data_IF_711178822913
#
_entry.id   IF_711178822913
#
_cell.length_a   1.000
_cell.length_b   1.000
_cell.length_c   1.000
_cell.angle_alpha   90.00
_cell.angle_beta   90.00
_cell.angle_gamma   90.00
#
_symmetry.space_group_name_H-M   'P 1'
#
loop_
_entity.id
_entity.type
_entity.pdbx_description
1 polymer ?
#
# COMPACT_ATOMS: atom_id res chain seq x y z
N UNK A 1 8.08 1.29 -60.09
CA UNK A 1 8.12 0.15 -59.33
C UNK A 1 8.00 -0.07 -58.20
N UNK A 2 6.97 -0.27 -57.62
CA UNK A 2 6.11 -0.44 -55.98
C UNK A 2 7.10 -1.13 -55.88
N UNK A 3 7.50 -1.01 -54.06
CA UNK A 3 7.96 -1.72 -53.54
C UNK A 3 6.73 -2.22 -52.24
N UNK A 4 6.06 -2.95 -52.70
CA UNK A 4 5.23 -4.50 -51.10
C UNK A 4 6.08 -4.67 -50.40
N UNK A 5 5.99 -3.24 -48.89
CA UNK A 5 6.49 -3.95 -48.15
C UNK A 5 5.59 -4.81 -47.68
N UNK A 6 5.91 -6.09 -47.11
CA UNK A 6 5.16 -7.50 -46.37
C UNK A 6 5.01 -6.69 -45.08
N UNK A 7 3.97 -6.52 -44.44
CA UNK A 7 3.42 -6.32 -43.04
C UNK A 7 3.40 -8.08 -43.03
N UNK A 8 4.02 -8.21 -42.40
CA UNK A 8 4.14 -9.84 -41.47
C UNK A 8 2.86 -9.42 -40.39
N UNK A 9 1.94 -9.88 -41.00
CA UNK A 9 0.75 -10.29 -39.49
C UNK A 9 1.41 -11.12 -38.65
N UNK A 10 1.40 -10.31 -37.78
CA UNK A 10 1.22 -11.44 -36.39
C UNK A 10 0.73 -12.04 -36.10
N UNK A 11 0.92 -13.91 -36.07
CA UNK A 11 -0.36 -14.92 -35.95
C UNK A 11 -0.45 -13.97 -34.26
N UNK A 12 -1.48 -13.50 -33.78
CA UNK A 12 -2.27 -14.24 -32.54
C UNK A 12 -2.56 -15.23 -32.23
N UNK A 13 -1.66 -15.97 -32.02
CA UNK A 13 -2.19 -18.09 -31.47
C UNK A 13 -2.69 -17.21 -30.22
N UNK A 14 -4.09 -17.80 -30.77
CA UNK A 14 -4.86 -17.56 -29.48
C UNK A 14 -4.37 -18.53 -28.57
N UNK A 15 -3.91 -18.95 -27.80
CA UNK A 15 -3.65 -19.20 -26.10
C UNK A 15 -4.58 -19.81 -25.83
N UNK A 16 -5.04 -20.99 -25.99
CA UNK A 16 -6.35 -21.37 -24.65
C UNK A 16 -6.20 -21.09 -23.53
N UNK A 17 -7.13 -20.61 -22.84
CA UNK A 17 -7.09 -20.01 -21.22
C UNK A 17 -6.18 -21.39 -20.43
N UNK A 18 -6.04 -21.92 -19.60
CA UNK A 18 -5.49 -22.95 -19.11
C UNK A 18 -5.40 -22.83 -17.19
N UNK A 19 -5.10 -21.42 -17.32
CA UNK A 19 -5.54 -21.09 -15.48
C UNK A 19 -6.63 -22.04 -15.24
N UNK A 20 -5.81 -22.36 -13.67
CA UNK A 20 -7.17 -23.24 -13.19
C UNK A 20 -7.38 -22.41 -11.29
N UNK A 21 -6.31 -21.55 -11.02
CA UNK A 21 -6.10 -21.13 -10.25
C UNK A 21 -5.72 -19.51 -10.22
N UNK A 22 -5.65 -17.99 -9.55
CA UNK A 22 -5.46 -17.11 -9.43
C UNK A 22 -3.45 -17.35 -9.20
N UNK A 23 -3.34 -18.76 -9.06
CA UNK A 23 -1.70 -18.90 -8.67
C UNK A 23 -1.45 -18.88 -10.36
N UNK A 24 -1.83 -19.47 -11.25
CA UNK A 24 -1.58 -19.59 -12.52
C UNK A 24 -1.90 -18.47 -13.55
N UNK A 25 -2.41 -17.40 -12.83
CA UNK A 25 -3.06 -16.30 -13.40
C UNK A 25 -2.28 -15.77 -14.28
N UNK A 26 -2.15 -15.04 -15.68
CA UNK A 26 -1.31 -14.43 -15.94
C UNK A 26 -1.96 -13.12 -15.70
N UNK A 27 -0.60 -12.61 -14.38
CA UNK A 27 -1.17 -11.25 -13.96
C UNK A 27 -1.54 -9.78 -15.11
N UNK A 28 -0.95 -10.25 -16.53
CA UNK A 28 -1.19 -8.97 -17.46
C UNK A 28 -2.65 -9.13 -18.03
N UNK A 29 -3.72 -9.94 -17.79
CA UNK A 29 -4.93 -9.81 -18.13
C UNK A 29 -5.67 -9.11 -16.84
N UNK A 30 -7.38 -8.31 -17.46
CA UNK A 30 -7.96 -7.32 -15.99
C UNK A 30 -8.41 -8.22 -14.95
N UNK A 31 -8.26 -7.89 -14.15
CA UNK A 31 -9.44 -8.39 -12.92
C UNK A 31 -10.91 -7.99 -13.37
N UNK A 32 -11.53 -9.11 -12.38
CA UNK A 32 -12.84 -9.35 -12.31
C UNK A 32 -13.39 -9.12 -11.45
N UNK A 33 -13.18 -7.95 -11.16
CA UNK A 33 -13.65 -7.56 -9.77
C UNK A 33 -13.71 -5.80 -10.02
N UNK A 34 -14.11 -5.07 -9.16
CA UNK A 34 -14.57 -3.27 -9.27
C UNK A 34 -13.94 -3.12 -7.81
N UNK A 35 -13.78 -1.87 -7.72
CA UNK A 35 -13.05 -0.86 -6.52
C UNK A 35 -14.49 -1.24 -4.86
N UNK A 36 -15.23 -1.22 -5.18
CA UNK A 36 -16.24 -1.99 -3.66
C UNK A 36 -16.07 -3.48 -3.15
N UNK A 37 -15.31 -4.36 -4.75
CA UNK A 37 -15.39 -5.96 -3.78
C UNK A 37 -14.25 -5.68 -3.47
N UNK A 38 -13.19 -4.65 -3.09
CA UNK A 38 -11.94 -4.47 -3.15
C UNK A 38 -12.17 -4.08 -1.43
N UNK A 39 -12.86 -2.71 -1.33
CA UNK A 39 -12.95 -1.95 0.22
C UNK A 39 -14.19 -2.92 0.82
N UNK A 40 -14.59 -3.23 0.30
CA UNK A 40 -16.43 -4.56 1.39
C UNK A 40 -15.48 -5.53 2.32
N UNK A 41 -14.05 -5.95 1.17
CA UNK A 41 -13.41 -6.82 1.66
C UNK A 41 -12.78 -6.47 2.61
N UNK A 42 -11.70 -5.74 2.86
CA UNK A 42 -11.03 -5.05 3.80
C UNK A 42 -12.33 -4.40 5.13
N UNK A 43 -12.81 -3.91 4.41
CA UNK A 43 -13.77 -2.81 5.34
C UNK A 43 -14.68 -4.01 6.68
N UNK A 44 -14.90 -5.73 5.80
CA UNK A 44 -15.90 -6.34 6.58
C UNK A 44 -14.18 -7.30 7.50
N UNK A 45 -13.40 -7.14 7.07
CA UNK A 45 -12.41 -7.86 8.78
C UNK A 45 -11.70 -6.84 9.19
N UNK A 46 -11.56 -5.51 9.00
CA UNK A 46 -10.53 -4.17 9.34
C UNK A 46 -11.51 -3.23 8.66
N UNK A 47 -12.27 -2.83 9.44
CA UNK A 47 -13.00 -1.48 9.08
C UNK A 47 -12.20 -0.30 9.81
N UNK A 48 -11.40 -0.36 10.41
CA UNK A 48 -10.43 0.39 10.50
C UNK A 48 -8.95 0.98 9.67
N UNK A 49 -9.09 -0.19 8.99
CA UNK A 49 -7.47 -0.25 7.78
C UNK A 49 -8.08 1.40 7.21
N UNK A 50 -6.71 1.61 7.05
CA UNK A 50 -6.25 3.00 6.28
C UNK A 50 -6.75 2.85 4.51
N UNK A 51 -7.10 1.53 4.40
CA UNK A 51 -6.94 0.88 2.68
C UNK A 51 -8.58 1.10 2.52
N UNK A 52 -9.36 1.26 3.46
CA UNK A 52 -11.13 1.05 3.05
C UNK A 52 -10.88 2.71 2.04
N UNK A 53 -11.36 2.61 1.12
CA UNK A 53 -12.14 3.33 0.08
C UNK A 53 -11.10 3.75 -1.21
N UNK A 54 -9.87 2.89 -0.77
CA UNK A 54 -8.69 3.37 -1.91
C UNK A 54 -8.70 1.77 -2.94
N UNK A 55 -9.98 1.07 -2.64
CA UNK A 55 -10.24 -0.11 -3.83
C UNK A 55 -10.58 0.74 -5.39
N UNK A 56 -10.59 1.97 -5.44
CA UNK A 56 -10.45 2.71 -6.98
C UNK A 56 -9.10 2.89 -7.69
N UNK A 57 -8.29 2.90 -6.48
CA UNK A 57 -6.53 3.68 -6.84
C UNK A 57 -6.05 1.90 -7.33
N UNK A 58 -6.56 0.75 -7.05
CA UNK A 58 -6.58 -0.29 -7.57
C UNK A 58 -6.64 -0.54 -9.16
N UNK A 59 -7.99 -0.55 -9.24
CA UNK A 59 -8.24 -0.12 -11.07
C UNK A 59 -8.06 0.66 -11.46
N UNK A 60 -7.85 2.21 -11.46
CA UNK A 60 -6.95 3.34 -11.80
C UNK A 60 -5.76 2.38 -12.17
N UNK A 61 -4.86 2.15 -11.35
CA UNK A 61 -3.45 1.60 -11.60
C UNK A 61 -3.50 0.31 -12.67
N UNK A 62 -4.24 -0.67 -12.68
CA UNK A 62 -4.81 -1.35 -13.68
C UNK A 62 -4.95 -1.31 -14.62
N UNK A 63 -5.62 -0.46 -15.38
CA UNK A 63 -6.05 0.16 -15.99
C UNK A 63 -4.89 1.37 -16.62
N UNK A 64 -4.23 1.61 -16.37
CA UNK A 64 -2.55 2.32 -16.66
C UNK A 64 -1.81 1.47 -16.86
N UNK A 65 -0.71 0.53 -15.96
CA UNK A 65 -0.01 -0.28 -15.98
C UNK A 65 -0.13 -1.39 -16.52
N UNK A 66 -1.16 -1.61 -16.78
CA UNK A 66 -1.47 -3.48 -17.00
C UNK A 66 -0.95 -4.32 -15.97
N UNK A 67 -1.69 -4.48 -15.03
CA UNK A 67 -1.07 -5.78 -14.07
C UNK A 67 -2.53 -5.85 -13.45
N UNK A 68 -2.86 -6.96 -12.66
CA UNK A 68 -4.21 -7.09 -12.30
C UNK A 68 -4.34 -6.63 -10.60
N UNK A 69 -5.59 -5.98 -11.14
CA UNK A 69 -5.74 -5.25 -9.83
C UNK A 69 -6.13 -6.04 -8.14
N UNK A 70 -6.61 -7.19 -8.76
CA UNK A 70 -6.75 -8.11 -7.71
C UNK A 70 -5.45 -8.99 -6.77
N UNK A 71 -4.63 -8.87 -7.73
CA UNK A 71 -3.55 -9.19 -7.37
C UNK A 71 -2.79 -8.57 -6.39
N UNK A 72 -3.08 -6.97 -6.95
CA UNK A 72 -2.20 -5.93 -6.06
C UNK A 72 -2.67 -5.60 -5.33
N UNK A 73 -3.71 -5.79 -4.94
CA UNK A 73 -4.72 -5.12 -3.91
C UNK A 73 -4.42 -6.69 -2.98
N UNK A 74 -4.40 -7.90 -2.81
CA UNK A 74 -4.57 -8.79 -2.31
C UNK A 74 -2.67 -8.97 -1.56
N UNK A 75 -1.94 -8.42 -2.49
CA UNK A 75 -0.69 -8.21 -2.33
C UNK A 75 -0.38 -7.25 -1.23
N UNK A 76 -0.83 -6.10 -1.29
CA UNK A 76 -0.52 -4.74 -0.29
C UNK A 76 -1.21 -5.31 0.81
N UNK A 77 -2.59 -5.97 0.77
CA UNK A 77 -3.47 -6.21 2.16
C UNK A 77 -2.01 -7.57 3.31
N UNK A 78 -1.42 -8.19 1.88
CA UNK A 78 -0.70 -9.09 2.78
C UNK A 78 0.40 -8.27 3.40
N UNK A 79 1.30 -7.62 3.06
CA UNK A 79 2.38 -6.94 2.78
C UNK A 79 2.28 -6.07 4.07
N UNK A 80 0.60 -5.21 3.75
CA UNK A 80 0.73 -4.28 4.84
C UNK A 80 0.01 -4.16 6.13
N UNK A 81 -0.51 -5.99 6.54
CA UNK A 81 -0.99 -5.99 7.31
C UNK A 81 -3.01 -5.06 7.17
N UNK A 82 -3.47 -4.86 5.94
CA UNK A 82 -4.27 -3.90 5.52
C UNK A 82 -4.06 -2.50 6.11
N UNK A 83 -2.85 -1.93 5.49
CA UNK A 83 -2.24 -0.61 5.69
C UNK A 83 -2.11 -0.26 7.04
N UNK A 84 -2.00 -1.17 8.13
CA UNK A 84 -1.97 -0.73 9.34
C UNK A 84 -0.57 -1.35 9.76
N UNK A 85 0.55 -1.82 9.39
CA UNK A 85 1.66 -1.89 9.22
C UNK A 85 2.36 0.26 9.71
N UNK A 86 3.23 -0.05 10.24
CA UNK A 86 4.03 1.25 10.45
C UNK A 86 4.40 2.17 9.46
N UNK A 87 5.24 1.07 8.62
CA UNK A 87 5.92 1.55 7.31
C UNK A 87 4.50 2.57 6.20
N UNK A 88 3.06 1.19 6.53
CA UNK A 88 2.32 1.57 5.57
C UNK A 88 1.54 2.75 6.26
N UNK A 89 1.30 2.76 7.38
CA UNK A 89 0.17 4.00 7.47
C UNK A 89 1.18 5.11 7.89
N UNK A 90 2.29 4.96 8.35
CA UNK A 90 3.16 6.69 8.54
C UNK A 90 3.62 6.69 7.44
N UNK A 91 4.29 5.89 6.33
CA UNK A 91 4.69 6.57 5.22
C UNK A 91 4.20 6.10 4.01
N UNK A 92 2.44 5.96 3.93
CA UNK A 92 2.03 5.42 2.77
C UNK A 92 2.62 4.59 2.03
N UNK A 93 3.34 3.39 2.29
CA UNK A 93 4.39 2.60 1.73
C UNK A 93 3.98 0.95 2.47
N UNK A 94 2.79 0.42 1.13
CA UNK A 94 2.35 -0.51 1.39
C UNK A 94 3.22 -1.62 1.13
N UNK A 95 4.35 -1.37 0.06
CA UNK A 95 4.71 -2.76 -0.39
C UNK A 95 6.28 -2.50 0.40
N UNK A 96 6.56 -2.04 1.21
CA UNK A 96 7.81 -1.85 2.17
C UNK A 96 9.11 -1.07 1.41
N UNK A 97 8.89 -0.54 0.46
CA UNK A 97 9.45 0.06 -0.53
C UNK A 97 10.94 0.76 0.22
N UNK A 98 12.78 -0.30 -0.18
CA UNK A 98 13.70 0.31 0.61
C UNK A 98 13.54 -0.15 2.36
N UNK A 99 12.36 -0.47 2.84
CA UNK A 99 12.32 -1.11 4.21
C UNK A 99 13.65 -1.97 4.60
N UNK A 100 14.81 -1.76 4.32
CA UNK A 100 15.75 -2.52 4.51
C UNK A 100 16.19 -3.11 5.78
N UNK A 101 16.09 -4.24 5.98
CA UNK A 101 16.26 -5.24 7.19
C UNK A 101 17.06 -4.67 8.56
N UNK A 102 17.99 -3.94 8.08
CA UNK A 102 18.83 -2.95 9.27
C UNK A 102 18.35 -2.42 10.03
N UNK A 103 17.10 -1.29 9.59
CA UNK A 103 16.42 -0.08 10.23
C UNK A 103 15.00 -0.21 8.92
N UNK A 104 14.28 -0.94 9.27
CA UNK A 104 13.07 -1.09 8.06
C UNK A 104 12.51 0.15 7.91
N UNK A 105 11.99 1.13 8.96
CA UNK A 105 11.52 2.18 9.69
C UNK A 105 12.39 3.41 8.98
N UNK A 106 13.46 3.45 9.26
CA UNK A 106 13.98 4.88 8.80
C UNK A 106 14.92 4.61 7.51
N UNK A 107 14.89 3.34 7.06
CA UNK A 107 15.09 3.44 5.26
C UNK A 107 13.91 3.61 4.28
N UNK A 108 12.84 2.76 4.50
CA UNK A 108 11.67 2.88 3.84
C UNK A 108 10.91 4.17 3.36
N UNK A 109 10.87 4.71 1.91
CA UNK A 109 10.43 5.70 1.50
C UNK A 109 9.00 5.97 1.21
N UNK A 110 8.85 7.25 1.75
CA UNK A 110 8.05 8.07 2.02
C UNK A 110 6.95 8.39 0.55
N UNK A 111 5.70 8.02 1.23
CA UNK A 111 4.99 8.58 -0.19
C UNK A 111 4.04 9.53 -0.14
N UNK A 112 3.45 9.94 -1.02
CA UNK A 112 2.70 11.29 -0.48
C UNK A 112 1.42 10.54 -0.57
N UNK A 113 0.67 9.77 -0.98
CA UNK A 113 -0.48 9.19 -0.83
C UNK A 113 -0.11 7.59 -1.00
N UNK A 114 -1.60 6.76 -0.58
CA UNK A 114 -1.88 5.16 -0.42
C UNK A 114 -1.73 5.03 -2.36
N UNK A 115 -2.65 5.93 -2.94
CA UNK A 115 -2.70 6.26 -4.34
C UNK A 115 -1.23 5.82 -5.06
N UNK A 116 -0.48 6.63 -4.44
CA UNK A 116 1.37 6.38 -5.17
C UNK A 116 1.98 5.00 -4.98
N UNK A 117 1.75 4.94 -3.86
CA UNK A 117 2.55 3.72 -3.34
C UNK A 117 1.47 2.31 -4.27
N UNK A 118 0.64 2.40 -4.63
CA UNK A 118 -0.22 1.13 -5.34
C UNK A 118 0.22 1.40 -7.30
N UNK A 119 0.32 2.64 -7.38
CA UNK A 119 0.94 3.06 -9.15
C UNK A 119 2.23 2.56 -8.79
N UNK A 120 3.26 3.35 -8.24
CA UNK A 120 4.38 2.51 -8.26
C UNK A 120 4.56 1.54 -8.40
N UNK A 121 4.44 0.20 -7.24
CA UNK A 121 4.09 -0.62 -7.22
C UNK A 121 3.69 -1.54 -7.99
N UNK A 122 2.56 -1.10 -8.67
CA UNK A 122 1.83 -1.72 -10.12
C UNK A 122 3.24 -1.40 -11.59
N UNK A 123 3.95 -0.61 -11.87
CA UNK A 123 4.23 0.07 -12.74
C UNK A 123 5.13 -0.90 -12.72
N UNK A 124 6.28 -1.15 -11.21
CA UNK A 124 7.81 -1.72 -10.87
C UNK A 124 7.12 -3.09 -11.41
N UNK A 125 6.14 -3.92 -10.70
CA UNK A 125 6.21 -5.15 -10.85
C UNK A 125 5.77 -5.37 -12.96
N UNK A 126 4.71 -4.75 -13.33
CA UNK A 126 4.87 -4.77 -14.89
C UNK A 126 6.19 -4.37 -15.53
N UNK A 127 6.94 -3.71 -14.92
CA UNK A 127 7.99 -3.53 -16.23
C UNK A 127 9.30 -4.35 -15.89
N UNK A 128 9.52 -5.02 -14.31
CA UNK A 128 10.67 -5.61 -13.88
C UNK A 128 10.35 -7.37 -13.74
N UNK A 129 8.88 -7.10 -13.66
CA UNK A 129 8.14 -9.29 -13.29
C UNK A 129 7.91 -9.64 -14.50
N UNK A 130 7.03 -8.60 -14.98
CA UNK A 130 6.27 -9.31 -16.22
C UNK A 130 6.29 -9.24 -17.32
N UNK A 131 7.09 -8.38 -17.73
CA UNK A 131 8.06 -8.14 -19.44
C UNK A 131 9.21 -9.12 -19.57
N UNK A 132 9.36 -9.85 -20.78
CA UNK A 132 10.48 -10.61 -21.21
C UNK A 132 11.77 -10.29 -20.40
N UNK A 133 11.73 -8.83 -20.89
CA UNK A 133 13.09 -8.16 -20.78
C UNK A 133 12.75 -6.97 -19.46
N UNK A 134 12.25 -7.64 -18.54
CA UNK A 134 12.27 -7.18 -17.19
C UNK A 134 13.13 -7.66 -16.57
N UNK A 135 14.18 -7.23 -15.64
CA UNK A 135 15.58 -7.55 -14.78
C UNK A 135 15.11 -9.18 -13.99
N UNK A 136 13.89 -9.12 -13.18
CA UNK A 136 12.93 -10.40 -12.79
C UNK A 136 12.72 -10.94 -13.29
N UNK A 137 12.45 -11.15 -14.57
CA UNK A 137 11.34 -11.88 -15.51
C UNK A 137 11.49 -13.51 -15.36
N UNK A 138 10.49 -14.18 -15.04
CA UNK A 138 10.30 -15.25 -15.05
C UNK A 138 8.95 -15.64 -15.23
N UNK A 139 8.50 -15.26 -15.95
CA UNK A 139 6.90 -15.68 -16.18
C UNK A 139 6.22 -14.36 -16.20
N UNK A 140 4.85 -14.81 -16.01
CA UNK A 140 3.63 -13.71 -16.03
C UNK A 140 2.49 -14.24 -14.92
N UNK A 141 2.80 -15.30 -13.69
CA UNK A 141 2.31 -15.44 -12.73
C UNK A 141 2.38 -15.20 -11.46
N UNK A 142 1.55 -15.18 -10.75
CA UNK A 142 2.38 -14.95 -9.00
C UNK A 142 3.24 -16.01 -8.41
N UNK A 143 3.46 -17.24 -9.07
CA UNK A 143 4.94 -18.12 -9.04
C UNK A 143 5.31 -17.84 -9.45
N UNK A 144 5.92 -17.32 -10.83
CA UNK A 144 7.15 -16.86 -11.51
C UNK A 144 7.45 -15.37 -10.87
N UNK A 145 6.55 -14.38 -10.68
CA UNK A 145 6.76 -12.84 -9.39
C UNK A 145 7.45 -13.55 -8.59
N UNK A 146 6.96 -14.72 -7.44
CA UNK A 146 7.76 -14.76 -6.09
C UNK A 146 9.35 -15.56 -6.34
N UNK A 147 9.62 -16.54 -7.82
CA UNK A 147 10.88 -16.74 -8.01
C UNK A 147 12.13 -15.47 -7.54
N UNK A 148 11.68 -14.35 -7.72
CA UNK A 148 12.54 -13.24 -7.65
C UNK A 148 11.71 -11.83 -6.48
N UNK A 149 10.63 -12.18 -6.45
CA UNK A 149 10.28 -11.35 -5.29
C UNK A 149 10.68 -11.28 -3.93
N UNK A 150 10.67 -12.24 -3.13
CA UNK A 150 10.99 -12.52 -1.74
C UNK A 150 11.17 -14.19 -1.44
N UNK A 151 11.85 -14.26 -0.21
CA UNK A 151 12.29 -15.76 0.10
C UNK A 151 11.51 -16.89 0.41
N UNK A 152 10.59 -15.99 0.89
CA UNK A 152 9.18 -16.70 1.10
C UNK A 152 8.11 -17.81 0.01
N UNK A 153 9.01 -18.98 -0.11
CA UNK A 153 7.94 -19.53 -1.28
C UNK A 153 6.75 -19.90 -0.91
N UNK A 154 5.64 -19.34 0.19
CA UNK A 154 4.35 -19.68 -0.10
C UNK A 154 3.88 -18.33 -0.20
N UNK A 155 4.44 -17.04 -0.45
CA UNK A 155 4.00 -15.59 -0.80
C UNK A 155 2.70 -15.79 -1.71
N UNK A 156 3.49 -16.56 -2.96
CA UNK A 156 2.20 -16.64 -3.99
C UNK A 156 1.19 -17.30 -3.53
N UNK A 157 0.92 -18.35 -3.07
CA UNK A 157 -0.13 -18.82 -2.53
C UNK A 157 -0.91 -17.90 -1.17
N UNK A 158 -0.41 -17.13 -0.83
CA UNK A 158 -1.16 -16.64 0.32
C UNK A 158 -1.79 -15.09 -0.45
N UNK A 159 -1.21 -14.76 -1.83
CA UNK A 159 -1.94 -13.54 -2.32
C UNK A 159 -3.08 -14.55 -2.97
N UNK A 160 -2.58 -15.72 -3.51
CA UNK A 160 -3.60 -15.91 -4.40
C UNK A 160 -5.14 -16.55 -3.36
N UNK A 161 -4.74 -16.93 -1.84
CA UNK A 161 -5.79 -17.41 -0.54
C UNK A 161 -6.84 -15.56 -0.26
N UNK A 162 -5.30 -14.78 -0.81
CA UNK A 162 -6.26 -13.52 -0.33
C UNK A 162 -7.45 -13.02 -1.32
N UNK A 163 -7.08 -13.49 -2.48
CA UNK A 163 -7.57 -13.32 -3.87
C UNK A 163 -9.22 -13.87 -3.85
N UNK A 164 -8.75 -15.55 -3.73
CA UNK A 164 -10.07 -15.99 -3.61
C UNK A 164 -10.66 -16.07 -2.33
N UNK A 165 -10.56 -15.29 -1.31
CA UNK A 165 -11.78 -14.91 -0.36
C UNK A 165 -12.14 -13.24 -0.43
N UNK A 166 -11.57 -12.86 -1.81
CA UNK A 166 -12.10 -11.42 -2.08
C UNK A 166 -13.54 -11.66 -3.11
N UNK A 167 -12.90 -12.33 -4.06
CA UNK A 167 -13.66 -13.00 -5.01
C UNK A 167 -13.27 -14.77 -5.61
N UNK A 168 -13.74 -15.62 -5.22
CA UNK A 168 -13.64 -17.17 -6.21
C UNK A 168 -13.06 -17.18 -7.65
N UNK A 169 -12.08 -17.83 -7.98
CA UNK A 169 -11.60 -17.92 -9.07
C UNK A 169 -12.72 -18.55 -10.05
N UNK A 170 -12.95 -17.95 -11.15
CA UNK A 170 -13.69 -18.93 -12.01
C UNK A 170 -12.71 -18.79 -13.78
N UNK A 171 -12.23 -19.59 -14.54
CA UNK A 171 -11.53 -19.92 -15.77
C UNK A 171 -12.68 -19.10 -16.78
N UNK A 172 -14.06 -19.37 -16.81
CA UNK A 172 -15.09 -18.62 -17.52
C UNK A 172 -14.51 -17.25 -17.60
N UNK A 173 -14.32 -16.51 -16.66
CA UNK A 173 -14.41 -15.10 -16.66
C UNK A 173 -13.14 -14.44 -17.29
N UNK A 174 -12.09 -14.89 -17.23
CA UNK A 174 -11.35 -14.79 -18.28
C UNK A 174 -10.51 -15.38 -19.70
N UNK A 175 -11.94 -15.99 -20.29
CA UNK A 175 -11.59 -16.96 -21.55
C UNK A 175 -11.62 -15.97 -22.49
N UNK A 176 -11.96 -14.80 -22.36
CA UNK A 176 -11.91 -14.11 -23.29
C UNK A 176 -11.15 -13.02 -23.31
N UNK A 177 -10.50 -12.51 -22.32
CA UNK A 177 -9.55 -11.20 -22.12
C UNK A 177 -8.32 -11.30 -22.87
N UNK A 178 -8.16 -9.84 -22.78
CA UNK A 178 -6.68 -9.70 -23.62
C UNK A 178 -5.75 -9.39 -22.62
N UNK A 179 -4.75 -9.48 -22.78
CA UNK A 179 -3.43 -8.86 -22.40
C UNK A 179 -3.83 -7.04 -22.34
N UNK A 180 -3.52 -6.57 -20.99
CA UNK A 180 -3.70 -5.21 -20.76
C UNK A 180 -2.68 -4.64 -21.53
N UNK A 181 -2.48 -3.36 -21.63
CA UNK A 181 -1.48 -2.31 -22.46
C UNK A 181 -0.77 -1.26 -21.09
N UNK A 182 0.66 -1.68 -21.20
CA UNK A 182 1.41 -0.85 -20.09
C UNK A 182 1.15 0.63 -20.30
N UNK A 183 1.34 1.42 -19.34
CA UNK A 183 2.10 3.18 -19.57
C UNK A 183 3.03 2.74 -19.17
N UNK A 184 4.44 3.81 -19.79
CA UNK A 184 6.03 3.90 -19.44
C UNK A 184 5.78 4.87 -18.22
N UNK A 185 4.76 5.49 -17.65
CA UNK A 185 5.15 6.92 -16.94
C UNK A 185 5.17 5.96 -15.37
N UNK A 186 6.44 5.95 -14.97
CA UNK A 186 6.21 5.55 -13.60
C UNK A 186 7.07 6.31 -12.78
N UNK A 187 6.56 6.40 -11.66
CA UNK A 187 6.74 7.15 -10.21
C UNK A 187 8.80 7.21 -10.01
N UNK A 188 9.39 8.60 -10.16
CA UNK A 188 10.38 8.45 -9.83
C UNK A 188 10.87 8.02 -8.48
N UNK A 189 11.62 6.91 -8.09
CA UNK A 189 11.45 6.34 -6.34
C UNK A 189 13.00 7.39 -5.53
N UNK A 190 13.75 7.22 -6.72
CA UNK A 190 15.03 7.87 -6.08
C UNK A 190 14.95 9.26 -5.75
N UNK A 191 13.63 10.02 -6.43
CA UNK A 191 13.44 11.26 -5.74
C UNK A 191 12.36 11.64 -4.48
N UNK A 192 12.33 10.45 -4.17
CA UNK A 192 10.90 10.35 -3.02
C UNK A 192 12.35 10.59 -1.62
N UNK A 193 11.55 11.21 -0.53
CA UNK A 193 12.20 11.35 0.56
C UNK A 193 11.82 9.98 1.16
N UNK A 194 13.02 9.63 2.39
CA UNK A 194 12.42 8.67 3.86
C UNK A 194 11.82 9.20 4.85
N UNK A 195 11.99 10.61 4.55
CA UNK A 195 11.35 11.38 5.63
C UNK A 195 10.32 11.74 6.08
N UNK A 196 9.37 11.57 7.01
CA UNK A 196 7.89 12.01 6.75
C UNK A 196 7.44 13.64 6.75
N UNK A 197 6.92 13.78 5.81
CA UNK A 197 6.61 16.01 5.53
C UNK A 197 5.76 16.13 6.94
N UNK A 198 6.60 16.51 7.78
CA UNK A 198 5.84 16.86 9.49
C UNK A 198 5.59 18.74 8.92
N UNK A 199 4.27 19.10 9.16
CA UNK A 199 3.92 20.29 9.01
C UNK A 199 4.48 21.03 10.26
N UNK A 200 5.08 21.83 10.35
CA UNK A 200 5.60 22.62 12.03
C UNK A 200 4.61 23.36 12.37
N UNK A 201 4.41 23.59 13.29
CA UNK A 201 3.69 24.75 13.83
C UNK A 201 4.26 26.17 14.33
N UNK A 202 4.54 27.42 14.90
CA UNK A 202 5.37 28.24 15.05
C UNK A 202 5.71 27.84 16.72
N UNK A 203 6.43 28.29 16.92
CA UNK A 203 7.08 28.10 18.27
C UNK A 203 6.43 28.54 19.51
N UNK A 204 5.94 27.90 20.68
CA UNK A 204 5.25 28.06 21.69
C UNK A 204 3.48 27.92 21.12
N UNK A 205 3.48 28.10 20.22
CA UNK A 205 1.48 27.62 19.79
C UNK A 205 0.62 26.45 20.95
N UNK A 206 -0.19 27.23 21.47
CA UNK A 206 -0.86 26.00 21.87
C UNK A 206 -2.03 25.90 21.87
N UNK A 207 -2.51 24.83 21.80
CA UNK A 207 -4.29 24.40 21.64
C UNK A 207 -5.05 23.73 23.11
N UNK A 208 -6.28 24.04 22.99
CA UNK A 208 -7.19 23.66 23.91
C UNK A 208 -7.88 22.60 23.55
N UNK A 209 -7.93 21.41 24.17
CA UNK A 209 -8.47 19.77 23.98
C UNK A 209 -10.24 19.94 23.69
N UNK A 210 -10.49 19.67 23.00
CA UNK A 210 -12.10 19.94 22.60
C UNK A 210 -12.82 18.40 22.67
N UNK A 211 -12.27 17.62 22.90
CA UNK A 211 -13.05 16.33 23.05
C UNK A 211 -11.30 15.21 23.89
N UNK A 212 -12.32 14.88 24.68
CA UNK A 212 -11.36 13.30 25.57
C UNK A 212 -11.00 11.95 24.82
N UNK A 213 -10.41 12.46 23.67
CA UNK A 213 -9.47 12.03 22.44
C UNK A 213 -8.46 11.40 23.29
N UNK A 214 -7.90 10.14 22.68
CA UNK A 214 -6.57 9.28 22.91
C UNK A 214 -5.09 9.92 22.72
N UNK A 215 -4.01 9.81 23.57
CA UNK A 215 -3.22 10.23 23.31
C UNK A 215 -1.60 8.86 23.54
N UNK A 216 -0.86 9.38 22.80
CA UNK A 216 0.18 8.28 22.62
C UNK A 216 1.61 8.34 22.19
N UNK A 217 2.20 7.70 22.39
CA UNK A 217 3.85 7.75 21.99
C UNK A 217 3.83 7.82 20.81
N UNK A 218 3.09 7.08 20.06
CA UNK A 218 3.60 7.25 18.56
C UNK A 218 2.49 7.15 17.58
N UNK A 219 2.35 7.82 16.72
CA UNK A 219 0.68 8.02 16.06
C UNK A 219 0.36 6.68 15.74
N UNK A 220 -1.35 6.74 16.13
CA UNK A 220 -1.60 5.41 15.21
C UNK A 220 -2.18 4.49 16.73
N UNK A 221 -2.88 3.12 16.66
CA UNK A 221 -3.32 2.14 17.48
C UNK A 221 -2.74 0.99 16.62
N UNK A 222 -1.04 0.62 16.44
CA UNK A 222 -0.90 -0.73 15.96
C UNK A 222 -1.10 -0.86 16.75
N UNK A 223 -1.17 -2.53 16.21
CA UNK A 223 -1.27 -4.11 16.85
C UNK A 223 -0.47 -4.94 16.67
N UNK A 224 0.43 -4.20 16.25
CA UNK A 224 2.10 -5.26 15.77
C UNK A 224 3.35 -4.25 15.96
N UNK A 225 4.46 -4.88 15.88
CA UNK A 225 6.01 -3.79 15.81
C UNK A 225 5.65 -3.03 15.62
N UNK A 226 5.91 -1.40 16.47
CA UNK A 226 6.27 -0.40 16.10
C UNK A 226 8.17 -0.54 15.74
N UNK A 227 8.29 -0.07 14.74
CA UNK A 227 9.62 -0.32 14.28
C UNK A 227 10.34 1.27 14.04
N UNK A 228 9.99 2.45 14.58
CA UNK A 228 10.08 3.52 14.35
C UNK A 228 10.68 3.63 16.29
N UNK A 229 10.40 2.93 17.20
CA UNK A 229 10.94 2.80 18.01
C UNK A 229 10.73 1.30 18.83
N UNK A 230 11.60 0.33 18.68
CA UNK A 230 11.49 -1.01 19.48
C UNK A 230 11.55 -1.15 21.05
N UNK A 231 11.56 -0.23 21.48
CA UNK A 231 11.23 0.05 23.10
C UNK A 231 9.87 0.33 23.48
N UNK A 232 9.22 0.41 22.89
CA UNK A 232 7.10 0.53 23.09
C UNK A 232 6.97 -0.05 22.15
N UNK A 233 6.22 -1.14 23.22
CA UNK A 233 5.45 -2.45 22.31
C UNK A 233 3.42 -1.28 21.68
N UNK A 234 2.80 -2.36 21.54
CA UNK A 234 1.99 -1.92 21.00
C UNK A 234 1.17 -1.61 22.27
N UNK A 235 0.87 -2.07 23.23
CA UNK A 235 0.03 -2.16 24.53
C UNK A 235 0.54 -1.05 25.19
N UNK A 236 1.86 -0.68 25.40
CA UNK A 236 2.07 0.44 25.79
C UNK A 236 2.05 1.88 24.80
N UNK A 237 1.84 2.15 23.85
CA UNK A 237 1.55 2.91 22.67
C UNK A 237 0.66 4.01 23.46
N UNK A 238 -0.52 3.21 23.64
CA UNK A 238 -1.85 4.13 24.51
C UNK A 238 -1.12 4.28 25.79
N UNK A 239 -1.51 5.75 26.07
CA UNK A 239 -0.69 6.42 27.28
C UNK A 239 -2.69 7.57 28.12
N UNK A 240 -2.95 7.59 27.63
CA UNK A 240 -3.81 7.90 28.32
C UNK A 240 -5.34 8.65 27.20
N UNK A 241 -6.14 9.31 27.68
CA UNK A 241 -7.14 10.68 27.52
C UNK A 241 -7.09 11.66 27.89
N UNK A 242 -7.15 12.67 26.82
CA UNK A 242 -6.54 14.23 26.82
C UNK A 242 -8.16 14.63 27.96
N UNK A 243 -8.35 15.55 28.59
CA UNK A 243 -8.98 16.48 29.82
C UNK A 243 -9.45 17.17 28.24
N UNK A 244 -10.92 17.60 28.37
CA UNK A 244 -11.85 18.35 27.26
C UNK A 244 -11.03 19.65 28.52
N UNK A 245 -10.92 20.66 27.96
CA UNK A 245 -10.90 22.15 28.29
C UNK A 245 -9.16 22.75 28.53
N UNK A 246 -8.67 21.33 28.98
CA UNK A 246 -7.41 22.04 29.23
C UNK A 246 -5.99 21.94 28.09
N UNK A 247 -5.46 23.08 28.34
CA UNK A 247 -4.41 23.47 27.26
C UNK A 247 -3.14 22.40 27.09
N UNK A 248 -2.57 22.69 26.00
CA UNK A 248 -1.30 21.84 25.59
C UNK A 248 -0.40 22.27 24.35
N UNK A 249 0.86 22.42 24.60
CA UNK A 249 1.94 23.08 23.57
C UNK A 249 1.59 21.94 22.32
N UNK A 250 1.64 22.50 21.23
CA UNK A 250 1.72 21.91 20.09
C UNK A 250 2.95 21.82 19.08
N UNK A 251 3.44 21.13 18.38
CA UNK A 251 4.40 21.17 17.81
C UNK A 251 4.45 20.58 15.94
N UNK A 252 3.49 19.94 15.39
CA UNK A 252 4.01 19.65 14.50
C UNK A 252 2.77 18.50 14.07
N UNK A 253 1.91 19.02 12.54
CA UNK A 253 0.80 17.92 12.53
C UNK A 253 1.85 16.78 11.24
N UNK A 254 1.75 15.62 11.37
CA UNK A 254 2.00 14.65 10.55
C UNK A 254 0.89 14.50 9.43
N UNK A 255 1.35 13.74 8.06
CA UNK A 255 0.34 13.77 7.22
C UNK A 255 -1.04 13.39 7.47
N UNK A 256 -0.82 12.46 8.06
CA UNK A 256 -2.34 11.41 8.84
C UNK A 256 -3.18 12.53 9.25
N UNK A 257 -3.19 13.46 10.00
CA UNK A 257 -3.71 14.40 11.31
C UNK A 257 -3.32 13.86 12.41
N UNK A 258 -2.42 13.68 12.64
CA UNK A 258 -1.95 13.58 13.68
C UNK A 258 -1.00 14.78 14.46
N UNK A 259 -1.02 15.46 15.63
CA UNK A 259 -0.57 16.53 16.27
C UNK A 259 0.26 15.78 17.44
N UNK A 260 1.58 16.37 17.31
CA UNK A 260 2.35 16.07 18.09
C UNK A 260 2.33 17.22 19.60
N UNK A 261 2.59 17.16 20.99
CA UNK A 261 2.13 18.25 21.80
C UNK A 261 2.61 17.46 22.80
N UNK A 262 2.78 18.43 24.15
CA UNK A 262 3.07 17.99 24.98
C UNK A 262 2.24 18.26 26.63
N UNK A 263 1.88 18.09 27.29
CA UNK A 263 1.18 18.83 28.68
C UNK A 263 2.33 19.79 29.06
N UNK A 264 1.29 21.08 29.65
CA UNK A 264 1.88 22.00 30.06
C UNK A 264 2.85 21.70 31.43
N UNK A 265 4.00 22.42 31.52
CA UNK A 265 5.47 21.81 32.29
C UNK A 265 5.71 20.48 31.75
N UNK A 266 5.10 19.77 31.09
CA UNK A 266 5.91 18.42 30.87
C UNK A 266 6.61 18.79 29.33
N UNK A 267 8.03 17.72 29.54
CA UNK A 267 8.91 17.56 28.33
C UNK A 267 8.60 16.16 27.47
N UNK A 268 7.81 15.72 27.79
CA UNK A 268 7.60 14.17 27.46
C UNK A 268 6.63 14.75 26.08
N UNK A 269 6.85 14.19 24.89
CA UNK A 269 6.24 14.40 23.55
C UNK A 269 4.95 13.63 23.89
N UNK A 270 3.94 13.80 22.82
CA UNK A 270 2.50 12.50 22.61
C UNK A 270 1.76 12.90 21.36
N UNK A 271 1.21 12.43 20.93
CA UNK A 271 0.46 12.30 19.88
C UNK A 271 -1.08 12.07 20.07
N UNK A 272 -1.93 12.94 19.30
CA UNK A 272 -3.33 12.60 19.46
C UNK A 272 -4.16 13.55 18.31
N UNK A 273 -5.06 13.03 17.62
CA UNK A 273 -5.54 13.15 16.64
C UNK A 273 -5.95 15.13 16.59
N UNK A 274 -5.91 15.30 15.45
CA UNK A 274 -5.96 17.02 15.13
C UNK A 274 -7.55 17.11 15.68
N UNK A 275 -8.70 16.37 15.53
CA UNK A 275 -10.22 16.48 15.76
C UNK A 275 -10.27 16.47 17.25
N UNK A 276 -9.37 15.98 18.34
CA UNK A 276 -9.61 16.59 19.73
C UNK A 276 -9.28 17.49 19.95
N UNK A 277 -8.41 18.35 18.86
CA UNK A 277 -7.96 19.94 19.50
C UNK A 277 -8.64 21.24 19.03
N UNK A 278 -8.72 22.64 19.51
CA UNK A 278 -9.12 23.39 18.82
C UNK A 278 -8.40 24.17 17.69
N UNK A 279 -8.22 23.88 16.82
CA UNK A 279 -7.06 24.55 16.01
C UNK A 279 -7.23 25.17 14.88
#
# INVERSE_FOLDING_TARGET
MLHVINKEKQINKSTEFTAKSYLELDLRLPSKINAKDIDDYIAKYHPDSPLVGHGKDYIEAEEKYGVNAHAMAAKDILESGYGKSEIAYRKHNTSGLRAYDKDPFYYAKYLPSYKDSVFYTTSYIRENYLEEKGKYYNGTTLTDVNTKYCTDTAWASKIASIMQRIKPFKAEDYSSSKILNKSSEALNVDALSSEIPYKPYPTGTKASVKSAGEYRQIPYPYTVKIRSNPNITPEQNLVGKLTTGSKVSIYREDPNGWIEFSFENDEKKYWTLKNNLNL
#
